data_IF_961224740061
#
_entry.id   IF_961224740061
#
_cell.length_a   1.000
_cell.length_b   1.000
_cell.length_c   1.000
_cell.angle_alpha   90.00
_cell.angle_beta   90.00
_cell.angle_gamma   90.00
#
_symmetry.space_group_name_H-M   'P 1'
#
loop_
_entity.id
_entity.type
_entity.pdbx_description
1 polymer ?
#
# COMPACT_ATOMS: atom_id res chain seq x y z
N UNK A 1 -3.28 -6.57 -11.48
CA UNK A 1 -3.83 -6.41 -11.90
C UNK A 1 -3.49 -4.66 -13.24
N UNK A 2 -2.12 -4.07 -12.54
CA UNK A 2 -2.21 -2.82 -13.29
C UNK A 2 -1.78 -3.08 -14.88
N UNK A 3 -1.04 -4.53 -14.89
CA UNK A 3 -0.40 -5.02 -16.07
C UNK A 3 -1.66 -4.96 -17.06
N UNK A 4 -2.67 -5.81 -16.49
CA UNK A 4 -4.01 -6.61 -16.99
C UNK A 4 -4.91 -5.05 -17.66
N UNK A 5 -5.33 -3.99 -16.42
CA UNK A 5 -5.62 -2.89 -17.24
C UNK A 5 -5.03 -2.24 -18.05
N UNK A 6 -3.77 -1.98 -17.98
CA UNK A 6 -2.95 -1.35 -19.48
C UNK A 6 -2.90 -1.95 -20.73
N UNK A 7 -3.31 -3.91 -20.46
CA UNK A 7 -3.43 -4.29 -21.76
C UNK A 7 -4.86 -3.80 -22.23
N UNK A 8 -5.94 -3.80 -21.13
CA UNK A 8 -7.07 -3.82 -21.70
C UNK A 8 -7.04 -2.08 -22.37
N UNK A 9 -6.34 -1.34 -22.22
CA UNK A 9 -6.68 -0.31 -22.85
C UNK A 9 -6.29 -0.78 -24.64
N UNK A 10 -5.43 -1.64 -24.71
CA UNK A 10 -5.08 -1.77 -25.86
C UNK A 10 -5.79 -2.48 -27.14
N UNK A 11 -6.28 -3.52 -26.08
CA UNK A 11 -6.85 -4.85 -26.60
C UNK A 11 -8.31 -4.64 -26.87
N UNK A 12 -9.08 -4.56 -27.97
CA UNK A 12 -10.30 -4.71 -28.44
C UNK A 12 -11.38 -5.69 -28.04
N UNK A 13 -11.00 -7.03 -27.41
CA UNK A 13 -11.61 -8.00 -26.94
C UNK A 13 -11.52 -8.34 -24.98
N UNK A 14 -10.23 -7.63 -24.71
CA UNK A 14 -9.90 -8.07 -23.48
C UNK A 14 -10.79 -6.94 -22.70
N UNK A 15 -11.16 -5.71 -22.84
CA UNK A 15 -11.81 -4.99 -22.26
C UNK A 15 -13.44 -5.23 -22.25
N UNK A 16 -13.79 -5.67 -23.25
CA UNK A 16 -15.21 -5.72 -23.12
C UNK A 16 -15.73 -7.45 -22.41
N UNK A 17 -14.46 -8.55 -21.92
CA UNK A 17 -14.46 -9.64 -21.22
C UNK A 17 -14.69 -9.11 -19.96
N UNK A 18 -13.77 -8.10 -19.38
CA UNK A 18 -13.58 -7.76 -17.88
C UNK A 18 -14.72 -6.97 -17.45
N UNK A 19 -15.59 -6.09 -18.39
CA UNK A 19 -16.86 -5.47 -18.59
C UNK A 19 -18.14 -6.54 -18.10
N UNK A 20 -17.80 -7.66 -18.04
CA UNK A 20 -18.80 -8.66 -18.00
C UNK A 20 -18.60 -9.98 -17.02
N UNK A 21 -17.56 -9.56 -15.84
CA UNK A 21 -17.11 -9.85 -15.06
C UNK A 21 -18.51 -9.41 -13.60
N UNK A 22 -18.33 -10.11 -13.13
CA UNK A 22 -19.22 -9.57 -11.87
C UNK A 22 -18.29 -8.67 -10.88
N UNK A 23 -17.08 -9.03 -10.64
CA UNK A 23 -16.06 -8.83 -9.94
C UNK A 23 -15.01 -8.94 -10.34
N UNK A 24 -14.13 -7.86 -10.59
CA UNK A 24 -12.59 -8.39 -10.98
C UNK A 24 -11.74 -7.65 -9.99
N UNK A 25 -11.14 -8.58 -8.93
CA UNK A 25 -10.71 -8.18 -7.85
C UNK A 25 -9.00 -8.40 -7.85
N UNK A 26 -8.76 -7.04 -6.86
CA UNK A 26 -7.06 -7.13 -7.27
C UNK A 26 -6.46 -6.79 -5.67
N UNK A 27 -5.76 -7.14 -5.40
CA UNK A 27 -5.44 -7.28 -3.57
C UNK A 27 -2.85 -7.01 -3.65
N UNK A 28 -2.69 -7.18 -2.84
CA UNK A 28 -1.38 -7.24 -2.29
C UNK A 28 -0.28 -6.33 -2.56
N UNK A 29 -0.76 -5.27 -4.00
CA UNK A 29 -0.22 -4.00 -3.75
C UNK A 29 -1.03 -3.65 -4.26
N UNK A 30 -1.28 -2.12 -4.05
CA UNK A 30 -2.28 -1.04 -4.12
C UNK A 30 -2.59 -0.70 -5.82
N UNK A 31 -3.41 -0.56 -6.45
CA UNK A 31 -3.84 -0.02 -7.94
C UNK A 31 -3.55 1.31 -8.01
N UNK A 32 -2.42 1.78 -8.76
CA UNK A 32 -2.65 3.20 -9.07
C UNK A 32 -3.91 3.90 -9.18
N UNK A 33 -4.35 5.42 -8.39
CA UNK A 33 -5.28 5.93 -9.18
C UNK A 33 -6.02 6.10 -10.18
N UNK A 34 -5.27 6.81 -11.01
CA UNK A 34 -5.28 6.71 -12.54
C UNK A 34 -5.94 5.54 -12.84
N UNK A 35 -5.33 4.42 -12.89
CA UNK A 35 -5.48 3.25 -13.08
C UNK A 35 -6.81 2.65 -12.91
N UNK A 36 -7.27 2.96 -11.70
CA UNK A 36 -8.15 2.62 -10.96
C UNK A 36 -9.72 3.31 -11.20
N UNK A 37 -9.28 4.51 -11.66
CA UNK A 37 -10.20 5.78 -12.02
C UNK A 37 -10.60 5.61 -13.47
N UNK A 38 -10.04 4.82 -14.33
CA UNK A 38 -10.17 4.58 -15.78
C UNK A 38 -10.95 3.29 -15.77
N UNK A 39 -10.05 2.14 -14.80
CA UNK A 39 -11.40 0.97 -15.40
C UNK A 39 -12.50 1.06 -14.73
N UNK A 40 -12.90 1.92 -13.59
CA UNK A 40 -14.21 2.10 -13.24
C UNK A 40 -14.94 2.41 -14.27
N UNK A 41 -14.26 3.71 -14.63
CA UNK A 41 -14.77 5.07 -15.51
C UNK A 41 -15.43 3.97 -16.96
N UNK A 42 -14.67 2.67 -16.96
CA UNK A 42 -14.88 2.02 -18.10
C UNK A 42 -16.15 0.73 -17.92
N UNK A 43 -16.63 1.08 -16.77
CA UNK A 43 -17.12 -0.07 -16.84
C UNK A 43 -16.91 -1.52 -15.95
N UNK A 44 -15.86 -1.38 -15.35
CA UNK A 44 -14.92 -2.71 -14.81
C UNK A 44 -15.48 -2.97 -13.27
N UNK A 45 -15.83 -3.94 -12.94
CA UNK A 45 -16.42 -3.89 -11.43
C UNK A 45 -15.18 -4.34 -10.93
N UNK A 46 -14.21 -3.42 -10.24
CA UNK A 46 -13.12 -3.33 -9.30
C UNK A 46 -13.66 -3.77 -8.09
N UNK A 47 -12.72 -4.53 -7.35
CA UNK A 47 -12.83 -4.59 -5.67
C UNK A 47 -11.25 -5.44 -5.58
N UNK A 48 -10.98 -4.36 -4.12
CA UNK A 48 -9.90 -4.38 -3.64
C UNK A 48 -9.79 -5.41 -2.41
N UNK A 49 -8.96 -5.92 -2.22
CA UNK A 49 -8.79 -7.48 -1.45
C UNK A 49 -7.41 -6.65 -0.60
N UNK A 50 -7.94 -6.63 0.63
CA UNK A 50 -6.39 -6.77 1.61
C UNK A 50 -6.61 -7.99 2.08
N UNK A 51 -5.57 -8.71 2.42
CA UNK A 51 -5.03 -9.86 2.58
C UNK A 51 -3.72 -10.33 3.38
N UNK A 52 -3.99 -11.22 4.66
CA UNK A 52 -2.41 -11.38 4.89
C UNK A 52 -2.42 -12.91 5.21
N UNK A 53 -1.39 -13.33 4.50
CA UNK A 53 -0.76 -14.86 4.63
C UNK A 53 -1.32 -15.75 6.12
N UNK A 54 -0.63 -14.76 7.15
CA UNK A 54 -0.62 -15.15 8.62
C UNK A 54 -2.15 -15.57 9.26
N UNK A 55 -2.89 -15.15 8.66
CA UNK A 55 -4.84 -14.99 9.14
C UNK A 55 -5.70 -15.25 7.80
N UNK A 56 -5.42 -15.57 6.66
CA UNK A 56 -6.36 -16.03 5.90
C UNK A 56 -7.32 -15.10 5.33
N UNK A 57 -7.31 -13.45 6.16
CA UNK A 57 -8.15 -13.30 5.80
C UNK A 57 -8.19 -12.84 4.73
N UNK A 58 -9.44 -11.93 4.17
CA UNK A 58 -9.82 -11.44 2.80
C UNK A 58 -10.68 -10.50 3.20
N UNK A 59 -10.62 -9.16 3.62
CA UNK A 59 -11.23 -7.64 3.46
C UNK A 59 -11.74 -7.29 2.03
N UNK A 60 -12.81 -7.29 1.96
CA UNK A 60 -13.22 -6.63 0.74
C UNK A 60 -13.83 -5.35 0.93
N UNK A 61 -13.01 -4.37 0.15
CA UNK A 61 -13.13 -2.87 0.35
C UNK A 61 -14.44 -2.90 -0.62
N UNK A 62 -15.26 -2.00 -0.41
CA UNK A 62 -17.18 -2.51 -1.33
C UNK A 62 -17.07 -1.24 -2.22
N UNK A 63 -16.53 0.30 -2.02
CA UNK A 63 -16.38 1.69 -2.51
C UNK A 63 -15.84 2.23 -3.07
N UNK A 64 -16.12 3.24 -3.78
CA UNK A 64 -15.38 3.93 -4.56
C UNK A 64 -14.49 4.86 -3.85
N UNK A 65 -13.26 5.15 -4.00
CA UNK A 65 -12.53 6.44 -3.43
C UNK A 65 -12.87 7.77 -4.18
N UNK A 66 -14.22 7.62 -3.80
CA UNK A 66 -14.77 9.03 -3.95
C UNK A 66 -14.70 9.65 -2.41
N UNK A 67 -13.17 10.71 -2.08
CA UNK A 67 -13.24 11.28 -0.97
C UNK A 67 -13.96 12.26 -1.20
N UNK A 68 -15.54 11.90 -0.19
CA UNK A 68 -16.02 12.86 0.43
C UNK A 68 -15.04 13.81 1.90
N UNK A 69 -14.95 14.92 1.66
CA UNK A 69 -14.41 16.01 2.14
C UNK A 69 -14.52 15.68 4.05
N UNK A 70 -15.23 15.11 4.32
CA UNK A 70 -15.16 14.99 6.35
C UNK A 70 -13.71 14.88 6.50
N UNK A 71 -13.54 15.83 7.28
CA UNK A 71 -12.12 16.04 8.01
C UNK A 71 -12.34 14.35 8.75
N UNK A 72 -11.25 13.57 7.98
CA UNK A 72 -10.14 12.13 8.45
C UNK A 72 -10.78 12.50 10.35
N UNK A 73 -11.35 11.40 10.93
CA UNK A 73 -10.85 11.01 11.95
C UNK A 73 -8.86 10.54 12.04
N UNK A 74 -7.95 11.23 12.45
CA UNK A 74 -7.07 11.07 12.32
C UNK A 74 -6.18 9.76 13.33
N UNK A 75 -7.11 8.96 13.66
CA UNK A 75 -7.61 7.76 14.27
C UNK A 75 -6.70 6.58 13.31
N UNK A 76 -5.51 6.32 13.51
CA UNK A 76 -5.12 5.17 13.44
C UNK A 76 -5.72 3.43 14.25
N UNK A 77 -5.61 2.80 13.80
CA UNK A 77 -6.30 1.59 14.16
C UNK A 77 -5.49 0.20 13.82
N UNK A 78 -5.47 -0.74 14.83
CA UNK A 78 -4.58 -1.95 14.24
C UNK A 78 -6.06 -2.65 14.04
N UNK A 79 -5.66 -3.85 13.11
CA UNK A 79 -6.75 -5.08 12.79
C UNK A 79 -6.38 -5.79 14.00
N UNK A 80 -7.42 -6.31 14.37
CA UNK A 80 -7.21 -7.28 15.10
C UNK A 80 -8.12 -8.77 14.54
N UNK A 81 -7.43 -10.09 14.74
CA UNK A 81 -8.10 -11.17 14.53
C UNK A 81 -9.26 -11.75 16.00
N UNK A 82 -10.38 -11.35 16.35
CA UNK A 82 -10.99 -12.29 17.57
C UNK A 82 -10.66 -13.29 17.67
N UNK A 83 -10.65 -13.71 19.48
CA UNK A 83 -9.84 -14.71 19.86
C UNK A 83 -11.16 -16.60 19.50
N UNK A 84 -12.33 -16.11 19.17
CA UNK A 84 -13.47 -16.73 18.91
C UNK A 84 -13.71 -16.98 17.22
N UNK A 85 -12.55 -15.86 16.75
CA UNK A 85 -12.97 -15.97 14.98
C UNK A 85 -12.26 -17.26 14.62
N UNK A 86 -12.28 -18.43 13.49
CA UNK A 86 -12.37 -19.69 13.21
C UNK A 86 -10.53 -19.69 12.87
N UNK A 87 -10.10 -18.67 12.23
CA UNK A 87 -9.33 -17.88 11.79
C UNK A 87 -7.98 -17.48 12.62
N UNK A 88 -8.43 -17.29 13.74
CA UNK A 88 -7.29 -16.77 14.91
C UNK A 88 -6.33 -17.83 15.20
N UNK A 89 -5.15 -17.00 15.03
CA UNK A 89 -4.29 -18.62 15.22
C UNK A 89 -4.12 -19.04 16.26
N UNK A 90 -2.99 -19.63 16.51
CA UNK A 90 -2.89 -20.33 17.82
C UNK A 90 -2.71 -19.56 18.97
N UNK A 91 -3.39 -19.86 20.28
CA UNK A 91 -3.03 -18.95 21.41
C UNK A 91 -1.48 -18.22 21.74
N UNK A 92 -0.24 -19.23 21.49
CA UNK A 92 1.25 -18.68 21.34
C UNK A 92 1.51 -17.90 20.54
N UNK A 93 0.46 -16.98 19.29
CA UNK A 93 1.03 -16.11 18.56
C UNK A 93 -0.24 -14.99 19.05
N UNK A 94 -1.25 -14.86 19.85
CA UNK A 94 -2.39 -13.50 20.46
C UNK A 94 -1.72 -13.21 21.31
N UNK A 95 -2.13 -11.97 21.97
CA UNK A 95 -1.85 -11.36 23.35
C UNK A 95 -2.46 -12.07 24.43
N UNK A 96 -1.71 -12.12 25.75
CA UNK A 96 -1.72 -12.66 26.34
C UNK A 96 -2.87 -12.45 27.48
N UNK A 97 -2.98 -11.02 27.18
CA UNK A 97 -4.65 -10.96 27.97
C UNK A 97 -5.70 -10.35 27.85
N UNK A 98 -6.11 -10.26 26.12
CA UNK A 98 -6.95 -10.44 25.75
C UNK A 98 -7.05 -11.63 25.01
N UNK A 99 -6.40 -12.65 24.45
CA UNK A 99 -6.52 -13.60 23.53
C UNK A 99 -6.81 -13.57 22.11
N UNK A 100 -6.73 -12.22 21.72
CA UNK A 100 -7.18 -11.66 20.67
C UNK A 100 -5.99 -11.98 19.38
N UNK A 101 -5.48 -11.64 17.86
CA UNK A 101 -4.10 -11.97 17.78
C UNK A 101 -4.18 -10.20 16.82
N UNK A 102 -3.33 -9.77 17.52
CA UNK A 102 -2.90 -8.19 16.49
C UNK A 102 -2.09 -8.72 15.45
N UNK A 103 -2.60 -8.44 14.28
CA UNK A 103 -1.93 -8.73 13.10
C UNK A 103 -0.53 -8.04 12.76
N UNK A 104 -0.82 -6.81 13.19
CA UNK A 104 0.34 -5.41 13.43
C UNK A 104 -0.22 -4.40 12.08
N UNK A 105 -1.18 -4.93 10.80
CA UNK A 105 -1.47 -4.19 10.03
C UNK A 105 -2.37 -2.91 10.32
N UNK A 106 -2.03 -1.88 10.38
CA UNK A 106 -2.94 -0.61 10.45
C UNK A 106 -3.27 0.47 9.83
N UNK A 107 -4.36 0.46 10.13
CA UNK A 107 -5.86 1.47 9.41
C UNK A 107 -5.60 2.77 9.64
N UNK A 108 -6.56 3.68 8.79
CA UNK A 108 -6.82 4.82 8.86
C UNK A 108 -8.47 5.09 9.15
N UNK A 109 -9.24 5.09 10.17
CA UNK A 109 -10.44 5.19 9.86
C UNK A 109 -11.15 6.46 9.45
N UNK A 110 -11.82 6.80 8.29
CA UNK A 110 -11.99 7.93 7.32
C UNK A 110 -13.30 8.24 7.57
N UNK A 111 -14.40 7.03 8.33
CA UNK A 111 -15.75 7.39 8.37
C UNK A 111 -16.28 5.96 9.21
N UNK A 112 -17.45 5.65 9.63
CA UNK A 112 -17.63 4.59 10.00
C UNK A 112 -17.91 3.65 8.97
N UNK A 113 -17.19 2.48 9.86
CA UNK A 113 -16.84 1.10 8.95
C UNK A 113 -16.12 1.24 7.75
N UNK A 114 -15.05 2.53 7.57
CA UNK A 114 -14.54 2.66 6.60
C UNK A 114 -12.98 3.46 6.76
N UNK A 115 -12.26 2.20 6.76
CA UNK A 115 -10.46 2.07 6.68
C UNK A 115 -9.47 2.30 5.23
N UNK A 116 -8.80 2.92 5.42
CA UNK A 116 -7.41 2.91 4.93
C UNK A 116 -6.50 2.35 4.94
N UNK A 117 -5.81 1.10 4.45
CA UNK A 117 -4.53 0.66 4.87
C UNK A 117 -3.74 1.49 4.99
N UNK A 118 -2.65 1.61 6.00
CA UNK A 118 -1.41 2.58 6.42
C UNK A 118 -0.26 1.15 6.84
N UNK A 119 -0.43 0.08 6.12
CA UNK A 119 0.80 -0.81 6.20
C UNK A 119 1.02 -1.26 7.44
N UNK A 120 2.27 -1.93 7.89
CA UNK A 120 2.45 -2.77 8.65
C UNK A 120 3.21 -1.70 10.26
N UNK A 121 2.37 -1.81 11.53
CA UNK A 121 3.14 -1.30 12.48
C UNK A 121 4.34 -1.17 12.86
N UNK A 122 5.27 -2.10 12.00
CA UNK A 122 6.61 -2.53 12.32
C UNK A 122 7.05 -1.96 10.81
N UNK A 123 6.52 -1.74 9.86
CA UNK A 123 7.07 -0.46 8.90
C UNK A 123 7.36 0.50 8.92
N UNK A 124 6.76 1.05 10.61
CA UNK A 124 6.75 2.25 11.42
C UNK A 124 7.75 2.66 11.51
N UNK A 125 8.68 3.31 11.26
CA UNK A 125 10.31 3.63 11.78
C UNK A 125 9.91 4.97 13.12
N UNK A 126 10.60 4.04 14.17
CA UNK A 126 10.78 5.30 15.32
C UNK A 126 11.99 5.78 15.18
N UNK A 127 12.13 7.01 14.71
CA UNK A 127 13.08 8.04 15.04
C UNK A 127 13.81 8.00 16.57
N UNK A 128 14.79 8.42 16.74
CA UNK A 128 15.82 8.74 18.23
C UNK A 128 15.02 10.06 18.73
N UNK A 129 14.03 11.00 18.06
CA UNK A 129 13.73 12.16 18.31
C UNK A 129 11.95 11.98 18.66
N UNK A 130 11.57 10.67 18.87
CA UNK A 130 10.14 9.73 18.69
C UNK A 130 9.07 10.36 17.67
N UNK A 131 9.68 10.93 16.51
CA UNK A 131 8.80 11.12 15.22
C UNK A 131 8.54 9.62 14.65
N UNK A 132 7.24 9.12 14.15
CA UNK A 132 7.11 8.07 13.15
C UNK A 132 7.17 8.64 12.12
N UNK A 133 7.44 7.91 11.36
CA UNK A 133 7.64 8.23 9.89
C UNK A 133 7.09 6.62 9.51
N UNK A 134 6.08 7.32 7.88
CA UNK A 134 5.64 6.48 7.37
C UNK A 134 6.40 6.50 6.42
N UNK A 135 7.37 5.33 6.05
CA UNK A 135 8.58 4.63 5.01
C UNK A 135 8.28 4.91 3.81
N UNK A 136 6.58 4.58 3.50
CA UNK A 136 6.15 4.23 2.05
C UNK A 136 5.45 5.55 1.35
N UNK A 137 4.95 6.79 2.61
CA UNK A 137 5.04 7.73 2.11
C UNK A 137 6.27 8.59 1.79
N UNK A 138 7.18 8.80 2.21
CA UNK A 138 8.67 9.25 1.68
C UNK A 138 8.95 8.54 0.48
N UNK A 139 9.00 7.13 0.57
CA UNK A 139 9.13 6.59 -0.96
C UNK A 139 8.51 7.13 -1.94
N UNK A 140 7.22 7.26 -1.68
CA UNK A 140 6.35 7.81 -3.10
C UNK A 140 6.30 9.41 -3.39
N UNK A 141 6.59 9.89 -2.17
CA UNK A 141 7.00 11.18 -2.67
C UNK A 141 8.47 11.44 -3.30
N UNK A 142 9.43 10.49 -3.19
CA UNK A 142 10.35 10.51 -3.97
C UNK A 142 10.42 10.03 -5.23
N UNK A 143 9.73 9.13 -5.38
CA UNK A 143 9.03 8.87 -6.82
C UNK A 143 8.40 9.94 -7.52
N UNK A 144 7.02 10.52 -6.83
CA UNK A 144 6.31 11.21 -7.43
C UNK A 144 7.14 12.40 -8.22
N UNK A 145 8.15 12.49 -7.49
CA UNK A 145 9.20 14.45 -7.44
C UNK A 145 10.49 13.57 -8.93
N UNK A 146 11.09 12.58 -8.12
CA UNK A 146 12.22 12.14 -9.29
C UNK A 146 12.12 11.13 -10.23
N UNK A 147 11.04 9.75 -9.74
CA UNK A 147 10.90 8.77 -10.74
C UNK A 147 10.32 8.82 -12.16
N UNK A 148 10.16 9.72 -12.87
CA UNK A 148 10.26 9.90 -14.66
C UNK A 148 11.57 10.09 -15.05
N UNK A 149 13.09 10.41 -14.41
CA UNK A 149 14.16 10.88 -14.84
C UNK A 149 15.51 10.13 -13.79
N UNK A 150 15.10 10.28 -12.79
CA UNK A 150 16.33 10.09 -11.83
C UNK A 150 16.50 8.87 -11.22
N UNK A 151 15.49 8.46 -10.79
CA UNK A 151 15.49 7.12 -9.58
C UNK A 151 15.03 5.78 -10.27
N UNK A 152 15.09 4.68 -10.32
CA UNK A 152 14.35 3.68 -10.72
C UNK A 152 14.09 2.99 -9.37
N UNK A 153 14.23 2.84 -7.92
CA UNK A 153 14.15 2.74 -6.89
C UNK A 153 13.88 3.61 -5.71
N UNK A 154 13.58 3.35 -4.82
CA UNK A 154 13.62 4.24 -3.75
C UNK A 154 13.42 3.61 -2.33
N UNK A 155 14.36 3.38 -1.32
CA UNK A 155 13.84 2.63 0.47
C UNK A 155 14.18 3.82 1.34
N UNK A 156 13.37 3.65 1.80
CA UNK A 156 13.67 4.22 3.34
C UNK A 156 13.77 3.81 4.22
N UNK A 157 15.12 3.96 5.08
CA UNK A 157 15.50 3.61 6.53
C UNK A 157 15.26 4.81 7.52
N UNK A 158 15.50 3.80 8.93
CA UNK A 158 15.70 5.16 10.00
C UNK A 158 15.84 4.34 11.37
N UNK A 159 14.86 3.01 11.40
CA UNK A 159 15.42 2.52 12.53
C UNK A 159 16.47 2.97 13.99
N UNK A 160 16.31 3.26 14.64
CA UNK A 160 17.70 3.47 15.51
C UNK A 160 18.37 4.93 15.62
N UNK A 161 17.99 5.75 14.16
CA UNK A 161 18.77 6.95 13.18
C UNK A 161 18.38 8.22 14.17
N UNK A 162 18.41 9.32 14.06
CA UNK A 162 18.36 10.57 14.71
C UNK A 162 17.29 11.26 13.20
N UNK A 163 17.52 10.43 11.63
CA UNK A 163 16.73 11.28 10.85
C UNK A 163 16.52 9.94 10.00
N UNK A 164 16.00 10.20 9.39
CA UNK A 164 15.36 8.71 8.28
C UNK A 164 16.60 9.38 7.03
N UNK A 165 16.61 7.53 6.81
CA UNK A 165 18.21 8.15 5.49
C UNK A 165 17.39 6.82 4.43
N UNK A 166 16.97 8.14 3.31
CA UNK A 166 16.79 7.58 2.03
C UNK A 166 17.79 6.88 0.79
N UNK A 167 17.57 5.64 0.59
CA UNK A 167 18.26 4.97 -0.08
C UNK A 167 18.07 4.80 -1.26
N UNK A 168 18.32 5.42 -2.69
CA UNK A 168 17.86 5.52 -4.09
C UNK A 168 18.59 5.09 -4.95
N UNK A 169 17.90 3.88 -6.04
CA UNK A 169 18.70 3.14 -7.14
C UNK A 169 18.31 4.85 -8.29
N UNK A 170 19.90 5.06 -8.86
CA UNK A 170 19.75 5.64 -10.02
C UNK A 170 19.15 5.13 -11.36
N UNK A 171 18.37 5.77 -12.16
CA UNK A 171 17.94 5.38 -13.24
C UNK A 171 19.36 5.54 -14.38
N UNK A 172 19.03 4.27 -14.90
CA UNK A 172 20.61 3.62 -15.93
C UNK A 172 19.91 4.83 -17.42
N UNK A 173 20.46 5.85 -17.11
CA UNK A 173 21.31 6.49 -18.68
C UNK A 173 22.38 6.30 -19.29
N UNK A 174 22.61 5.93 -20.52
CA UNK A 174 23.21 5.60 -21.43
C UNK A 174 24.77 6.59 -21.47
N UNK A 175 25.87 5.96 -20.81
CA UNK A 175 26.70 7.06 -20.18
C UNK A 175 27.64 6.74 -18.76
N UNK A 176 27.46 6.15 -18.03
CA UNK A 176 27.20 5.32 -16.75
C UNK A 176 28.32 5.39 -15.79
N UNK A 177 29.41 6.08 -16.57
CA UNK A 177 31.04 6.12 -15.88
C UNK A 177 31.07 7.65 -15.25
N UNK A 178 30.77 8.34 -15.78
CA UNK A 178 30.42 10.00 -15.24
C UNK A 178 29.72 10.18 -14.24
N UNK A 179 28.53 9.74 -13.96
CA UNK A 179 27.53 9.97 -13.04
C UNK A 179 28.14 9.51 -11.42
N UNK A 180 29.09 8.14 -11.39
CA UNK A 180 29.24 7.93 -10.44
C UNK A 180 30.83 8.47 -9.95
N UNK A 181 31.37 9.15 -10.41
CA UNK A 181 32.44 9.90 -9.80
C UNK A 181 32.16 11.75 -9.67
N UNK A 182 30.97 11.70 -9.89
CA UNK A 182 30.26 13.15 -9.69
C UNK A 182 29.52 12.84 -8.05
N UNK A 183 28.85 12.16 -7.90
CA UNK A 183 28.25 11.26 -6.84
C UNK A 183 29.41 10.98 -5.27
N UNK A 184 30.41 10.29 -5.71
CA UNK A 184 31.38 9.78 -5.26
C UNK A 184 32.90 10.93 -4.86
N UNK A 185 32.46 11.76 -5.17
CA UNK A 185 33.53 12.80 -5.12
C UNK A 185 34.02 13.68 -3.53
#
# INVERSE_FOLDING_TARGET
MAGVIKEARKDHKLLPMLQTFDACAYGGLPLEDTEAIWARGQGISLVDLFASTGVGYVTVSGAPINADNGAPTEKLVELAVPKHAPECPHPSLCDPTTGDFITGDVFLEVGADRYISKGRNDDWIKMEISLRCDTRSIENNAFETCGKDLISAAVVIGAARLSPDLFVEAKQTEGHDELQAEVLG
#
